data_IF_024388498112
#
_entry.id   IF_024388498112
#
_cell.length_a   1.000
_cell.length_b   1.000
_cell.length_c   1.000
_cell.angle_alpha   90.00
_cell.angle_beta   90.00
_cell.angle_gamma   90.00
#
_symmetry.space_group_name_H-M   'P 1'
#
loop_
_entity.id
_entity.type
_entity.pdbx_description
1 polymer ?
#
# COMPACT_ATOMS: atom_id res chain seq x y z
N UNK A 1 21.12 -11.95 4.12
CA UNK A 1 19.97 -10.97 3.59
C UNK A 1 20.61 -9.65 2.74
N UNK A 2 20.07 -9.91 1.47
CA UNK A 2 20.51 -7.98 0.78
C UNK A 2 19.18 -7.66 1.53
N UNK A 3 19.20 -6.18 1.43
CA UNK A 3 17.95 -5.26 1.48
C UNK A 3 16.46 -5.65 0.75
N UNK A 4 17.09 -5.79 -0.43
CA UNK A 4 15.70 -5.84 -1.42
C UNK A 4 14.95 -7.19 -0.67
N UNK A 5 15.77 -8.40 -0.30
CA UNK A 5 15.16 -9.10 0.49
C UNK A 5 14.11 -8.48 1.45
N UNK A 6 14.98 -8.48 2.49
CA UNK A 6 14.15 -7.96 4.00
C UNK A 6 13.00 -7.07 3.57
N UNK A 7 13.43 -5.85 2.98
CA UNK A 7 12.42 -5.13 2.59
C UNK A 7 11.30 -5.47 2.02
N UNK A 8 11.37 -6.08 0.85
CA UNK A 8 10.26 -7.35 0.06
C UNK A 8 9.43 -8.46 1.09
N UNK A 9 10.13 -8.82 2.26
CA UNK A 9 9.44 -9.77 2.79
C UNK A 9 9.03 -9.25 3.70
N UNK A 10 8.65 -8.09 4.27
CA UNK A 10 7.74 -6.82 5.06
C UNK A 10 7.02 -6.62 4.65
N UNK A 11 7.11 -6.22 3.65
CA UNK A 11 6.03 -5.57 2.33
C UNK A 11 4.97 -6.86 2.22
N UNK A 12 5.38 -8.20 2.15
CA UNK A 12 4.50 -9.56 1.47
C UNK A 12 3.44 -9.50 2.97
N UNK A 13 3.90 -8.79 4.20
CA UNK A 13 3.08 -8.77 4.87
C UNK A 13 1.61 -8.21 4.92
N UNK A 14 1.97 -6.90 4.38
CA UNK A 14 0.60 -5.83 4.25
C UNK A 14 -0.34 -7.05 3.07
N UNK A 15 0.24 -7.33 2.18
CA UNK A 15 -0.73 -8.18 1.18
C UNK A 15 -1.29 -9.30 1.75
N UNK A 16 -0.37 -9.79 2.89
CA UNK A 16 -1.43 -11.19 3.08
C UNK A 16 -2.23 -10.66 4.44
N UNK A 17 -2.51 -9.76 4.94
CA UNK A 17 -3.58 -8.69 5.50
C UNK A 17 -4.53 -8.63 4.56
N UNK A 18 -4.61 -8.61 3.55
CA UNK A 18 -5.32 -8.05 2.28
C UNK A 18 -6.08 -9.64 2.34
N UNK A 19 -5.04 -10.65 1.68
CA UNK A 19 -5.43 -11.63 1.39
C UNK A 19 -6.65 -12.63 2.08
N UNK A 20 -6.33 -12.25 3.71
CA UNK A 20 -7.35 -12.86 4.31
C UNK A 20 -8.60 -12.24 4.54
N UNK A 21 -8.86 -11.06 4.09
CA UNK A 21 -10.43 -10.31 4.46
C UNK A 21 -10.95 -10.38 3.25
N UNK A 22 -10.46 -10.44 1.92
CA UNK A 22 -10.37 -10.39 0.36
C UNK A 22 -11.66 -11.46 0.34
N UNK A 23 -12.94 -11.34 -0.68
CA UNK A 23 -14.35 -12.22 -0.81
C UNK A 23 -13.37 -12.81 -2.32
N UNK A 24 -13.75 -14.33 -2.37
CA UNK A 24 -12.98 -15.02 -3.70
C UNK A 24 -13.78 -14.25 -5.41
N UNK A 25 -14.13 -13.33 -5.18
CA UNK A 25 -14.73 -12.12 -5.99
C UNK A 25 -13.38 -10.99 -6.65
N UNK A 26 -12.62 -10.86 -5.57
CA UNK A 26 -11.25 -10.04 -5.92
C UNK A 26 -10.47 -10.55 -6.82
N UNK A 27 -9.79 -10.07 -7.59
CA UNK A 27 -8.83 -10.33 -8.64
C UNK A 27 -7.87 -9.59 -8.25
N UNK A 28 -7.76 -8.43 -8.19
CA UNK A 28 -6.74 -7.33 -8.09
C UNK A 28 -6.54 -6.89 -6.67
N UNK A 29 -5.87 -6.42 -5.75
CA UNK A 29 -5.25 -5.48 -4.46
C UNK A 29 -4.74 -3.94 -5.37
N UNK A 30 -5.13 -3.05 -5.37
CA UNK A 30 -4.25 -1.87 -4.95
C UNK A 30 -4.62 -1.61 -3.56
N UNK A 31 -3.29 -0.59 -3.19
CA UNK A 31 -2.62 0.06 -2.04
C UNK A 31 -1.46 1.15 -1.95
N UNK A 32 -2.60 1.89 -1.32
CA UNK A 32 -1.22 3.25 -1.88
C UNK A 32 -0.73 3.51 -0.42
N UNK A 33 0.02 3.72 -0.02
CA UNK A 33 0.74 4.25 1.47
C UNK A 33 1.42 5.70 1.18
N UNK A 34 1.67 6.77 1.91
CA UNK A 34 2.28 7.64 2.08
C UNK A 34 2.48 8.13 3.57
N UNK A 35 3.71 7.36 3.58
CA UNK A 35 4.02 7.74 5.33
C UNK A 35 5.71 8.73 5.29
N UNK A 36 5.62 9.87 5.91
CA UNK A 36 6.49 10.74 6.34
C UNK A 36 6.78 11.48 7.53
N UNK A 37 7.74 12.11 8.05
CA UNK A 37 7.74 12.91 9.26
C UNK A 37 6.70 13.17 10.01
N UNK A 38 5.56 13.86 9.09
CA UNK A 38 4.72 14.69 9.50
C UNK A 38 3.30 13.87 9.32
N UNK A 39 3.19 13.20 8.29
CA UNK A 39 2.23 12.96 8.08
C UNK A 39 1.72 11.09 7.48
N UNK A 40 0.82 10.08 7.77
CA UNK A 40 0.65 8.76 7.01
C UNK A 40 -0.59 9.11 6.43
N UNK A 41 -1.19 8.28 5.27
CA UNK A 41 -2.54 8.24 4.79
C UNK A 41 -2.06 6.84 4.32
N UNK A 42 -3.24 6.05 4.55
CA UNK A 42 -2.72 4.80 3.67
C UNK A 42 -4.75 4.82 2.32
N UNK A 43 -4.50 4.03 1.85
CA UNK A 43 -6.00 3.71 0.91
C UNK A 43 -6.01 2.70 -0.17
N UNK A 44 -6.59 1.64 -0.56
CA UNK A 44 -6.79 0.50 -1.08
C UNK A 44 -7.94 0.76 -2.09
N UNK A 45 -7.82 0.00 -2.84
CA UNK A 45 -9.20 -0.05 -4.05
C UNK A 45 -8.99 -2.10 -4.70
N UNK A 46 -9.93 -2.29 -5.03
CA UNK A 46 -10.02 -4.03 -5.23
C UNK A 46 -10.54 -4.02 -7.06
N UNK A 47 -9.82 -4.75 -7.55
CA UNK A 47 -10.31 -5.16 -8.56
C UNK A 47 -10.90 -6.18 -8.65
N UNK A 48 -12.63 -6.35 -9.33
CA UNK A 48 -13.75 -7.04 -8.96
C UNK A 48 -14.46 -7.25 -10.28
N UNK A 49 -14.39 -8.04 -11.41
CA UNK A 49 -14.84 -8.53 -12.64
C UNK A 49 -14.54 -7.08 -13.39
N UNK A 50 -13.32 -7.10 -13.57
CA UNK A 50 -12.84 -5.99 -14.45
C UNK A 50 -13.31 -4.34 -14.31
N UNK A 51 -14.20 -4.09 -13.08
CA UNK A 51 -14.50 -2.58 -12.24
C UNK A 51 -13.48 -2.89 -10.97
N UNK A 52 -13.28 -1.22 -10.58
CA UNK A 52 -11.87 -0.91 -9.55
C UNK A 52 -13.01 -0.90 -8.76
N UNK A 53 -13.32 -0.98 -7.74
CA UNK A 53 -14.16 -0.66 -6.72
C UNK A 53 -13.67 -0.37 -5.12
N UNK A 54 -14.36 0.43 -4.13
CA UNK A 54 -13.87 0.72 -2.73
C UNK A 54 -14.48 -0.34 -1.84
N UNK A 55 -13.60 -0.69 -1.15
CA UNK A 55 -13.91 -1.13 0.07
C UNK A 55 -15.64 -2.25 0.53
N UNK A 56 -16.29 -1.41 0.81
CA UNK A 56 -17.82 -2.30 0.81
C UNK A 56 -18.37 -2.49 -0.54
N UNK A 57 -18.33 -1.81 -1.84
CA UNK A 57 -18.28 -2.31 -2.89
C UNK A 57 -17.92 -3.57 -3.41
N UNK A 58 -17.26 -3.90 -2.90
CA UNK A 58 -16.09 -4.87 -3.05
C UNK A 58 -16.25 -6.18 -1.78
N UNK A 59 -17.66 -6.00 -0.86
CA UNK A 59 -17.97 -6.90 0.02
C UNK A 59 -16.91 -6.91 1.18
N UNK A 60 -15.69 -5.86 1.30
CA UNK A 60 -15.19 -5.79 2.79
C UNK A 60 -15.11 -4.66 3.47
N UNK A 61 -15.29 -5.14 4.45
CA UNK A 61 -15.66 -3.84 5.66
C UNK A 61 -14.63 -3.06 5.93
N UNK A 62 -14.94 -1.90 6.18
CA UNK A 62 -14.19 -1.00 6.55
C UNK A 62 -13.69 -0.83 8.15
N UNK A 63 -14.03 -1.71 9.10
CA UNK A 63 -13.46 -1.99 10.36
C UNK A 63 -12.41 -3.12 9.83
N UNK A 64 -12.50 -3.96 9.15
CA UNK A 64 -10.99 -5.05 8.41
C UNK A 64 -10.17 -4.15 8.02
N UNK A 65 -10.25 -3.09 7.27
CA UNK A 65 -9.28 -2.75 6.62
C UNK A 65 -8.53 -1.41 7.25
N UNK A 66 -9.93 -0.88 8.33
CA UNK A 66 -9.22 0.17 9.12
C UNK A 66 -7.62 -0.78 10.41
N UNK A 67 -8.09 -2.17 10.75
CA UNK A 67 -7.35 -2.76 11.54
C UNK A 67 -5.89 -3.35 10.65
N UNK A 68 -6.15 -2.81 9.28
CA UNK A 68 -4.90 -3.37 8.79
C UNK A 68 -4.36 -2.17 8.71
N UNK A 69 -4.87 -1.03 8.22
CA UNK A 69 -4.04 0.05 8.59
C UNK A 69 -3.53 0.48 9.67
N UNK A 70 -3.93 0.31 10.30
CA UNK A 70 -4.06 0.34 12.11
C UNK A 70 -2.45 -0.34 12.22
N UNK A 71 -1.96 -1.83 11.66
CA UNK A 71 -1.36 -2.61 11.61
C UNK A 71 0.03 -1.98 10.37
N UNK A 72 0.16 -1.54 9.34
CA UNK A 72 0.60 -1.17 8.64
C UNK A 72 1.37 0.49 9.17
N UNK A 73 0.31 1.37 9.71
CA UNK A 73 1.13 2.56 10.77
C UNK A 73 1.86 2.14 11.60
N UNK A 74 1.23 1.51 12.60
CA UNK A 74 1.68 1.08 14.01
C UNK A 74 3.14 0.28 14.22
N UNK A 75 3.28 -0.59 13.12
CA UNK A 75 4.40 -1.90 12.78
C UNK A 75 5.23 -2.11 11.86
N UNK A 76 4.00 -2.40 10.45
CA UNK A 76 5.22 -2.67 9.20
C UNK A 76 6.12 -1.11 8.84
N UNK A 77 5.35 0.13 8.79
CA UNK A 77 6.19 1.11 8.46
C UNK A 77 7.03 1.36 8.87
N UNK A 78 7.32 1.55 10.64
CA UNK A 78 8.35 1.98 11.72
C UNK A 78 9.76 0.51 11.32
N UNK A 79 9.09 -0.83 11.07
CA UNK A 79 10.36 -1.78 10.89
C UNK A 79 10.84 -1.77 9.47
N UNK A 80 9.75 -1.17 8.67
CA UNK A 80 10.39 -1.03 7.33
C UNK A 80 11.40 0.21 7.32
N UNK A 81 11.34 0.74 8.26
CA UNK A 81 12.18 2.29 8.38
C UNK A 81 13.70 1.71 8.87
N UNK A 82 13.17 0.97 10.41
CA UNK A 82 14.36 -0.08 10.43
C UNK A 82 15.42 -0.94 9.75
N UNK A 83 14.92 -1.54 8.95
CA UNK A 83 15.68 -1.79 7.80
C UNK A 83 16.15 -1.04 6.70
N UNK A 84 15.47 0.22 6.56
CA UNK A 84 16.12 1.25 5.59
C UNK A 84 17.55 1.60 6.55
N UNK A 85 17.51 1.65 7.70
CA UNK A 85 18.45 2.41 8.38
C UNK A 85 19.49 1.14 9.19
N UNK A 86 19.47 0.01 9.03
CA UNK A 86 20.30 -1.24 8.71
C UNK A 86 21.13 -1.38 7.18
N UNK A 87 20.56 -0.82 6.62
CA UNK A 87 21.22 -1.26 5.33
C UNK A 87 21.58 -0.45 4.68
N UNK A 88 21.23 1.22 5.51
CA UNK A 88 21.93 2.80 5.02
C UNK A 88 21.16 2.86 3.75
N UNK A 89 19.85 2.79 3.14
CA UNK A 89 19.17 3.05 2.72
C UNK A 89 18.09 4.18 2.77
N UNK A 90 17.71 4.93 2.28
CA UNK A 90 16.66 5.79 2.40
C UNK A 90 15.23 5.41 2.30
N UNK A 91 14.27 5.65 3.38
CA UNK A 91 13.25 5.36 3.20
C UNK A 91 11.91 5.87 2.00
N UNK A 92 11.49 5.26 1.26
CA UNK A 92 10.49 5.88 0.51
C UNK A 92 9.06 6.73 1.19
N UNK A 93 8.59 7.17 0.65
CA UNK A 93 7.67 8.27 1.23
C UNK A 93 6.43 7.87 0.72
N UNK A 94 6.45 7.71 -0.98
CA UNK A 94 4.71 6.38 -0.87
C UNK A 94 5.27 5.34 -1.64
N UNK A 95 4.08 4.41 -1.48
CA UNK A 95 4.27 3.40 -1.40
C UNK A 95 2.89 2.79 -2.51
N UNK A 96 3.28 2.51 -3.85
CA UNK A 96 2.63 2.33 -4.53
C UNK A 96 2.12 0.46 -4.91
N UNK A 97 1.19 -0.47 -4.92
CA UNK A 97 1.07 -1.89 -4.33
C UNK A 97 0.06 -2.89 -5.40
N UNK A 98 1.00 -3.57 -6.11
CA UNK A 98 -0.70 -4.39 -7.10
C UNK A 98 -0.32 -5.27 -7.23
N UNK A 99 -1.35 -6.44 -6.60
CA UNK A 99 -1.38 -7.66 -6.10
C UNK A 99 -2.45 -8.27 -7.07
N UNK A 100 -1.91 -9.34 -7.70
CA UNK A 100 -2.81 -10.02 -8.88
C UNK A 100 -3.05 -10.92 -7.65
N UNK A 101 -4.45 -11.85 -7.55
CA UNK A 101 -4.86 -12.67 -6.58
C UNK A 101 -4.71 -14.43 -7.34
N UNK A 102 -4.88 -14.27 -8.46
CA UNK A 102 -4.76 -15.77 -9.79
C UNK A 102 -3.47 -16.44 -9.93
N UNK A 103 -2.57 -14.77 -10.27
CA UNK A 103 -1.36 -15.41 -10.24
C UNK A 103 -0.59 -15.00 -9.43
N UNK A 104 -0.34 -14.57 -8.15
CA UNK A 104 0.45 -14.03 -6.97
C UNK A 104 1.53 -13.11 -7.19
N UNK A 105 1.02 -12.40 -8.42
CA UNK A 105 2.21 -11.26 -9.43
C UNK A 105 1.45 -10.37 -8.14
N UNK A 106 2.85 -9.99 -7.62
CA UNK A 106 3.17 -8.24 -6.79
C UNK A 106 3.77 -7.51 -7.97
N UNK A 107 3.50 -6.04 -7.94
CA UNK A 107 4.37 -5.44 -8.91
C UNK A 107 4.50 -4.21 -7.41
N UNK A 108 5.08 -3.27 -7.01
CA UNK A 108 5.54 -2.43 -6.09
C UNK A 108 6.31 -1.56 -6.89
N UNK A 109 5.74 0.05 -6.48
CA UNK A 109 6.91 0.91 -6.60
C UNK A 109 6.27 2.07 -6.05
N UNK A 110 7.85 2.67 -5.92
CA UNK A 110 8.07 3.84 -4.85
C UNK A 110 8.31 5.29 -4.95
N UNK A 111 7.85 5.64 -4.10
CA UNK A 111 8.92 8.05 -4.50
C UNK A 111 9.27 7.85 -2.80
N UNK A 112 10.76 8.02 -3.77
CA UNK A 112 11.98 8.75 -2.60
C UNK A 112 11.85 10.26 -3.03
N UNK A 113 12.67 10.99 -2.14
CA UNK A 113 12.84 12.04 -1.95
C UNK A 113 12.45 13.07 -0.71
N UNK A 114 12.13 14.55 -0.81
CA UNK A 114 11.57 15.24 0.16
C UNK A 114 10.17 14.55 0.74
N UNK A 115 10.03 15.39 1.96
CA UNK A 115 8.74 15.16 3.22
C UNK A 115 7.57 15.97 2.01
N UNK A 116 6.77 14.54 1.60
CA UNK A 116 5.86 15.12 0.86
C UNK A 116 4.79 15.99 1.21
N UNK A 117 4.22 15.70 2.95
CA UNK A 117 3.05 16.41 3.23
C UNK A 117 3.59 18.25 3.38
N UNK A 118 4.67 18.39 3.41
CA UNK A 118 5.59 19.59 3.55
C UNK A 118 5.41 20.26 2.19
N UNK A 119 4.86 19.78 1.22
CA UNK A 119 4.77 20.39 -0.25
C UNK A 119 3.16 20.86 -0.44
N UNK A 120 3.49 22.16 -1.01
CA UNK A 120 2.16 23.17 -0.80
C UNK A 120 1.07 22.22 -1.90
N UNK A 121 1.52 21.42 -2.95
CA UNK A 121 0.34 21.20 -4.21
C UNK A 121 0.34 19.54 -4.04
N UNK A 122 1.37 19.08 -2.76
CA UNK A 122 0.94 17.77 -2.04
C UNK A 122 -0.52 17.36 -1.73
N UNK A 123 -1.13 16.44 -2.15
CA UNK A 123 -2.29 15.50 -1.37
C UNK A 123 -2.54 14.31 -1.71
N UNK A 124 -2.15 13.16 -0.54
CA UNK A 124 -1.58 11.89 -0.30
C UNK A 124 -3.38 11.55 -1.38
N UNK A 125 -4.67 11.77 -0.73
CA UNK A 125 -5.32 11.11 -1.18
C UNK A 125 -6.15 11.86 -2.96
N UNK A 126 -5.30 13.04 -3.13
CA UNK A 126 -5.68 13.40 -4.30
C UNK A 126 -4.51 12.48 -5.53
N UNK A 127 -3.46 12.27 -4.90
CA UNK A 127 -2.41 11.53 -5.86
C UNK A 127 -2.42 9.86 -5.75
N UNK A 128 -3.15 8.95 -4.53
CA UNK A 128 -3.76 7.59 -4.55
C UNK A 128 -4.83 7.81 -5.66
N UNK A 129 -5.81 8.67 -5.39
CA UNK A 129 -7.20 8.41 -6.28
C UNK A 129 -6.44 8.45 -7.98
N UNK A 130 -5.59 9.66 -8.14
CA UNK A 130 -4.79 9.79 -9.59
C UNK A 130 -4.36 8.21 -10.09
N UNK A 131 -3.90 7.77 -9.17
CA UNK A 131 -2.88 6.31 -9.15
C UNK A 131 -3.98 5.09 -9.77
N UNK A 132 -5.33 5.49 -8.76
CA UNK A 132 -6.33 4.08 -8.73
C UNK A 132 -7.19 3.98 -10.32
N UNK A 133 -7.04 5.33 -10.48
CA UNK A 133 -7.97 5.52 -11.94
C UNK A 133 -7.25 5.32 -13.57
N UNK A 134 -5.61 6.03 -12.83
CA UNK A 134 -5.08 5.20 -13.97
C UNK A 134 -4.90 3.68 -14.85
N UNK A 135 -5.64 2.87 -13.52
CA UNK A 135 -5.96 1.12 -13.94
C UNK A 135 -7.48 1.05 -14.52
N UNK A 136 -8.37 2.39 -14.61
CA UNK A 136 -9.58 2.37 -15.44
C UNK A 136 -9.75 2.55 -16.85
N UNK A 137 -9.83 1.31 -17.27
CA UNK A 137 -10.02 1.47 -18.90
C UNK A 137 -11.52 2.32 -19.21
#
# INVERSE_FOLDING_TARGET
MIFEDAFTEKQSEIISMFLEVIGDNVDTIYVFIQSDEWSAMETCAFGVKGSILGNLEAGISDKDILEIFDVIEDEIIPELEDICKEYDMPMPQEFRYVYNVASGAFDSNYRYGEELSALEDYNSGIEAQKWIDSFKV
#
